data_IF_245656537919
#
_entry.id   IF_245656537919
#
_cell.length_a   1.000
_cell.length_b   1.000
_cell.length_c   1.000
_cell.angle_alpha   90.00
_cell.angle_beta   90.00
_cell.angle_gamma   90.00
#
_symmetry.space_group_name_H-M   'P 1'
#
loop_
_entity.id
_entity.type
_entity.pdbx_description
1 polymer ?
#
# COMPACT_ATOMS: atom_id res chain seq x y z
N UNK A 1 -17.12 -46.16 29.69
CA UNK A 1 -16.75 -46.28 28.55
C UNK A 1 -16.93 -44.68 27.73
N UNK A 2 -15.91 -44.00 27.23
CA UNK A 2 -16.88 -42.71 26.88
C UNK A 2 -16.57 -42.80 25.44
N UNK A 3 -17.98 -42.98 25.37
CA UNK A 3 -18.17 -42.82 23.44
C UNK A 3 -17.63 -41.26 23.06
N UNK A 4 -16.62 -40.94 22.18
CA UNK A 4 -16.03 -40.56 21.41
C UNK A 4 -17.03 -40.11 20.20
N UNK A 5 -17.81 -38.86 20.27
CA UNK A 5 -18.67 -38.65 19.50
C UNK A 5 -17.58 -38.06 18.03
N UNK A 6 -18.00 -38.22 17.36
CA UNK A 6 -16.63 -37.57 16.22
C UNK A 6 -17.34 -38.28 15.03
N UNK A 7 -16.95 -37.14 13.49
CA UNK A 7 -17.20 -37.46 12.47
C UNK A 7 -16.88 -38.60 11.98
N UNK A 8 -17.27 -39.21 10.74
CA UNK A 8 -16.71 -40.55 10.26
C UNK A 8 -15.81 -39.51 9.11
N UNK A 9 -14.88 -40.62 8.60
CA UNK A 9 -14.05 -40.35 7.52
C UNK A 9 -14.47 -39.70 6.41
N UNK A 10 -15.06 -41.02 5.69
CA UNK A 10 -16.28 -40.38 4.68
C UNK A 10 -17.13 -38.65 4.62
N UNK A 11 -17.63 -38.22 5.90
CA UNK A 11 -18.22 -36.84 6.14
C UNK A 11 -17.21 -36.09 6.16
N UNK A 12 -15.70 -36.06 6.69
CA UNK A 12 -14.72 -35.10 6.64
C UNK A 12 -14.25 -35.12 4.75
N UNK A 13 -14.21 -35.75 4.03
CA UNK A 13 -13.76 -36.31 2.78
C UNK A 13 -15.01 -35.43 1.81
N UNK A 14 -16.26 -35.73 2.16
CA UNK A 14 -17.40 -34.85 1.50
C UNK A 14 -17.70 -33.84 1.13
N UNK A 15 -17.14 -33.18 2.90
CA UNK A 15 -17.44 -32.03 3.20
C UNK A 15 -16.04 -31.26 2.48
N UNK A 16 -14.67 -31.98 2.98
CA UNK A 16 -13.49 -30.94 2.19
C UNK A 16 -13.46 -30.90 0.78
N UNK A 17 -14.37 -32.31 0.11
CA UNK A 17 -14.53 -32.09 -1.69
C UNK A 17 -15.18 -31.18 -2.06
N UNK A 18 -16.59 -30.70 -0.92
CA UNK A 18 -17.28 -29.46 -1.63
C UNK A 18 -17.29 -28.46 -1.37
N UNK A 19 -15.95 -28.19 -0.52
CA UNK A 19 -15.59 -26.98 -0.03
C UNK A 19 -14.62 -26.14 -1.09
N UNK A 20 -13.73 -27.53 -1.37
CA UNK A 20 -12.81 -27.14 -2.20
C UNK A 20 -13.09 -26.65 -3.68
N UNK A 21 -14.17 -27.98 -3.87
CA UNK A 21 -15.09 -27.07 -5.59
C UNK A 21 -15.35 -25.86 -5.25
N UNK A 22 -16.19 -25.54 -4.14
CA UNK A 22 -16.77 -24.08 -4.51
C UNK A 22 -15.69 -23.04 -4.10
N UNK A 23 -15.14 -22.79 -3.19
CA UNK A 23 -13.44 -21.96 -3.15
C UNK A 23 -12.32 -22.07 -4.38
N UNK A 24 -12.80 -22.84 -5.58
CA UNK A 24 -11.64 -22.89 -6.67
C UNK A 24 -12.72 -21.71 -7.58
N UNK A 25 -13.84 -21.63 -7.55
CA UNK A 25 -14.84 -21.00 -8.32
C UNK A 25 -14.83 -19.71 -7.40
N UNK A 26 -15.37 -19.31 -6.32
CA UNK A 26 -15.40 -18.06 -5.30
C UNK A 26 -14.25 -17.78 -5.22
N UNK A 27 -13.60 -17.75 -4.61
CA UNK A 27 -11.85 -17.04 -4.13
C UNK A 27 -11.60 -15.91 -5.42
N UNK A 28 -11.11 -16.97 -7.03
CA UNK A 28 -10.71 -15.98 -7.77
C UNK A 28 -11.61 -14.82 -8.53
N UNK A 29 -13.14 -15.39 -8.29
CA UNK A 29 -14.17 -14.19 -8.81
C UNK A 29 -14.17 -13.06 -7.46
N UNK A 30 -14.21 -13.32 -6.47
CA UNK A 30 -14.03 -12.44 -5.32
C UNK A 30 -12.81 -11.81 -5.02
N UNK A 31 -11.61 -11.71 -5.66
CA UNK A 31 -10.16 -11.36 -5.78
C UNK A 31 -10.06 -10.43 -6.84
N UNK A 32 -10.85 -10.69 -7.94
CA UNK A 32 -11.39 -9.75 -9.17
C UNK A 32 -12.06 -8.84 -9.45
N UNK A 33 -13.22 -8.67 -8.63
CA UNK A 33 -13.89 -7.67 -8.00
C UNK A 33 -13.47 -7.14 -7.04
N UNK A 34 -12.58 -7.23 -5.91
CA UNK A 34 -12.24 -6.64 -5.14
C UNK A 34 -10.43 -5.64 -5.33
N UNK A 35 -9.96 -6.02 -6.49
CA UNK A 35 -8.75 -5.71 -6.65
C UNK A 35 -9.51 -3.78 -7.47
N UNK A 36 -10.48 -4.11 -8.12
CA UNK A 36 -10.95 -2.36 -8.53
C UNK A 36 -11.13 -1.48 -7.51
N UNK A 37 -11.44 -1.83 -6.51
CA UNK A 37 -11.74 -0.85 -5.26
C UNK A 37 -10.56 -0.70 -4.75
N UNK A 38 -9.75 -1.58 -4.59
CA UNK A 38 -8.30 -1.65 -3.95
C UNK A 38 -7.46 -0.74 -4.50
N UNK A 39 -7.19 -0.35 -5.91
CA UNK A 39 -6.44 0.38 -6.57
C UNK A 39 -6.71 1.72 -6.47
N UNK A 40 -8.00 2.03 -6.61
CA UNK A 40 -8.85 3.85 -6.41
C UNK A 40 -8.95 3.89 -4.94
N UNK A 41 -9.16 2.80 -4.28
CA UNK A 41 -8.75 3.00 -2.81
C UNK A 41 -7.22 3.70 -2.44
N UNK A 42 -6.14 3.03 -2.35
CA UNK A 42 -4.94 3.11 -2.62
C UNK A 42 -4.65 4.27 -3.09
N UNK A 43 -4.87 4.58 -4.57
CA UNK A 43 -4.54 5.31 -5.18
C UNK A 43 -5.14 7.32 -4.77
N UNK A 44 -6.36 7.23 -4.36
CA UNK A 44 -6.99 7.86 -3.77
C UNK A 44 -5.97 8.33 -2.38
N UNK A 45 -5.80 7.29 -1.46
CA UNK A 45 -4.85 7.31 -0.41
C UNK A 45 -3.20 7.83 -0.89
N UNK A 46 -2.51 7.22 -1.99
CA UNK A 46 -1.32 8.05 -2.03
C UNK A 46 -1.40 9.22 -2.09
N UNK A 47 -2.71 10.01 -3.14
CA UNK A 47 -2.66 11.40 -3.49
C UNK A 47 -3.31 12.11 -2.63
N UNK A 48 -4.17 11.81 -1.38
CA UNK A 48 -4.37 12.49 -0.04
C UNK A 48 -2.91 12.57 0.39
N UNK A 49 -1.86 11.00 0.72
CA UNK A 49 -0.76 11.53 1.35
C UNK A 49 0.46 12.92 0.84
N UNK A 50 0.42 12.55 -0.98
CA UNK A 50 1.32 12.97 -1.16
C UNK A 50 0.71 14.90 -0.90
N UNK A 51 -0.50 15.46 -0.79
CA UNK A 51 -0.98 16.83 -0.91
C UNK A 51 -0.74 16.68 0.23
N UNK A 52 -0.75 15.86 1.30
CA UNK A 52 -0.60 16.31 2.87
C UNK A 52 1.07 16.86 3.50
N UNK A 53 2.17 15.94 2.11
CA UNK A 53 3.14 16.04 2.71
C UNK A 53 3.72 17.46 1.67
N UNK A 54 2.83 17.70 0.58
CA UNK A 54 3.25 19.06 -0.31
C UNK A 54 2.58 20.08 1.04
N UNK A 55 1.91 20.70 1.29
CA UNK A 55 0.89 20.92 3.08
C UNK A 55 2.44 21.50 3.85
N UNK A 56 2.56 20.16 4.47
CA UNK A 56 3.46 20.29 5.45
C UNK A 56 4.88 20.55 5.24
N UNK A 57 4.94 20.41 4.24
CA UNK A 57 6.64 21.11 3.54
C UNK A 57 6.21 22.51 3.65
N UNK A 58 5.23 22.95 2.82
CA UNK A 58 5.09 24.71 2.79
C UNK A 58 4.86 25.05 3.64
N UNK A 59 4.01 24.57 5.13
CA UNK A 59 4.04 24.93 6.09
C UNK A 59 4.98 25.37 7.29
N UNK A 60 5.98 24.08 6.97
CA UNK A 60 7.57 23.81 7.87
C UNK A 60 8.53 24.93 7.14
N UNK A 61 9.25 24.95 5.84
CA UNK A 61 9.72 25.27 5.19
C UNK A 61 9.82 26.43 3.86
N UNK A 62 8.26 26.76 3.83
CA UNK A 62 7.78 27.55 2.92
C UNK A 62 8.30 26.89 1.33
N UNK A 63 8.39 25.72 1.41
CA UNK A 63 8.54 24.93 0.09
C UNK A 63 7.81 24.85 -0.93
N UNK A 64 7.60 25.87 -1.88
CA UNK A 64 6.81 25.91 -3.33
C UNK A 64 7.41 24.40 -4.25
N UNK A 65 6.74 23.56 -4.22
CA UNK A 65 6.66 22.30 -5.34
C UNK A 65 7.06 22.95 -6.34
N UNK A 66 6.15 24.28 -6.83
CA UNK A 66 6.18 24.79 -8.10
C UNK A 66 7.43 25.85 -8.93
N UNK A 67 7.74 26.01 -7.41
CA UNK A 67 9.31 26.99 -7.56
C UNK A 67 10.62 26.53 -7.94
N UNK A 68 10.92 25.37 -7.64
CA UNK A 68 12.14 24.33 -7.43
C UNK A 68 12.77 24.71 -8.83
N UNK A 69 13.58 25.85 -8.84
CA UNK A 69 14.34 26.04 -9.80
C UNK A 69 15.85 25.36 -9.92
N UNK A 70 15.99 25.27 -8.02
CA UNK A 70 17.68 24.51 -7.97
C UNK A 70 17.92 22.83 -8.56
N UNK A 71 18.76 22.72 -9.36
CA UNK A 71 18.84 20.82 -9.30
C UNK A 71 19.53 20.32 -7.80
N UNK A 72 18.83 19.35 -8.10
CA UNK A 72 20.00 18.62 -6.93
C UNK A 72 21.51 18.50 -7.04
N UNK A 73 22.24 18.56 -6.13
CA UNK A 73 23.71 18.11 -5.84
C UNK A 73 24.23 16.69 -7.06
N UNK A 74 25.21 16.77 -8.17
CA UNK A 74 25.37 15.86 -9.26
C UNK A 74 26.14 14.73 -8.49
N UNK A 75 26.49 15.03 -7.23
CA UNK A 75 27.27 13.77 -6.38
C UNK A 75 26.53 13.86 -4.57
N UNK A 76 26.61 12.13 -4.72
CA UNK A 76 26.04 11.36 -3.50
C UNK A 76 25.71 11.96 -2.70
N UNK A 77 27.25 12.46 -2.09
CA UNK A 77 27.94 13.08 -0.81
C UNK A 77 27.40 14.23 -0.66
N UNK A 78 27.38 15.33 -1.60
CA UNK A 78 26.60 16.64 -1.11
C UNK A 78 25.27 16.69 -1.34
N UNK A 79 24.34 15.77 -1.90
CA UNK A 79 23.31 15.71 -1.87
C UNK A 79 22.79 15.07 -0.44
N UNK A 80 23.36 14.57 0.01
CA UNK A 80 22.86 13.52 0.97
C UNK A 80 23.27 15.06 2.76
N UNK A 81 24.00 15.76 2.18
CA UNK A 81 23.82 17.55 3.30
C UNK A 81 22.42 18.24 3.05
N UNK A 82 21.89 17.86 2.27
CA UNK A 82 21.21 19.41 2.12
C UNK A 82 19.47 19.03 2.60
N UNK A 83 19.32 20.19 3.02
CA UNK A 83 18.47 20.22 4.07
C UNK A 83 17.52 21.28 4.18
N UNK A 84 16.25 21.20 4.24
CA UNK A 84 15.22 22.04 3.69
C UNK A 84 15.16 23.34 4.48
N UNK A 85 16.11 23.24 5.75
CA UNK A 85 16.65 24.44 6.26
C UNK A 85 17.31 25.44 5.63
N UNK A 86 18.36 24.70 4.69
CA UNK A 86 19.56 25.19 4.32
C UNK A 86 19.60 25.42 2.73
N UNK A 87 18.82 24.48 2.13
CA UNK A 87 18.91 24.38 0.61
C UNK A 87 17.36 23.47 -0.24
N UNK A 88 17.08 24.72 -0.16
CA UNK A 88 15.42 24.35 -1.25
C UNK A 88 15.84 23.26 -2.62
N UNK A 89 16.26 22.25 -2.69
CA UNK A 89 16.50 21.50 -3.69
C UNK A 89 15.47 20.16 -3.56
N UNK A 90 15.33 19.74 -4.94
CA UNK A 90 14.50 18.43 -4.67
C UNK A 90 14.89 17.32 -4.04
N UNK A 91 16.16 17.16 -3.81
CA UNK A 91 16.99 16.37 -2.55
C UNK A 91 17.25 16.74 -1.55
N UNK A 92 16.76 18.38 -0.51
CA UNK A 92 16.36 18.28 0.83
C UNK A 92 15.20 17.96 1.37
N UNK A 93 14.15 16.91 0.55
CA UNK A 93 13.12 16.83 0.92
C UNK A 93 13.07 14.97 1.76
#
# INVERSE_FOLDING_TARGET
>A
MTKRFGFTLAEVLITLGIIGVVAAMTIPTLISNTNGAKFRSQFKKTLSTLNQAGLMSQAQYDFDYAGTTVKCSDTVENAAIEHPDSTMSFCAI
#
